data_IF_494481622997
#
_entry.id   IF_494481622997
#
_cell.length_a   1.000
_cell.length_b   1.000
_cell.length_c   1.000
_cell.angle_alpha   90.00
_cell.angle_beta   90.00
_cell.angle_gamma   90.00
#
_symmetry.space_group_name_H-M   'P 1'
#
loop_
_entity.id
_entity.type
_entity.pdbx_description
1 polymer ?
#
# COMPACT_ATOMS: atom_id res chain seq x y z
N UNK A 1 1.45 42.46 -56.21
CA UNK A 1 1.88 43.25 -54.99
C UNK A 1 1.08 44.35 -54.02
N UNK A 2 1.08 44.47 -53.31
CA UNK A 2 0.19 45.23 -52.69
C UNK A 2 0.49 46.94 -52.66
N UNK A 3 -0.63 47.75 -53.34
CA UNK A 3 -0.52 48.94 -53.60
C UNK A 3 -1.68 49.69 -53.08
N UNK A 4 -1.22 51.37 -52.53
CA UNK A 4 -2.29 52.13 -52.45
C UNK A 4 -2.64 52.89 -53.54
N UNK A 5 -4.20 52.91 -54.05
CA UNK A 5 -4.98 53.58 -54.80
C UNK A 5 -5.38 55.25 -54.15
N UNK A 6 -5.80 54.93 -53.28
CA UNK A 6 -6.31 56.08 -52.39
C UNK A 6 -6.53 56.52 -51.08
N UNK A 7 -6.32 57.92 -50.44
CA UNK A 7 -7.14 57.98 -49.38
C UNK A 7 -7.70 59.05 -49.25
N UNK A 8 -8.98 58.93 -48.40
CA UNK A 8 -9.75 60.04 -47.91
C UNK A 8 -9.44 60.50 -46.46
N UNK A 9 -9.31 61.92 -46.16
CA UNK A 9 -9.30 62.15 -44.75
C UNK A 9 -9.96 63.85 -44.43
N UNK A 10 -10.74 63.22 -43.20
CA UNK A 10 -11.97 63.78 -42.79
C UNK A 10 -11.90 64.45 -41.11
N UNK A 11 -11.90 65.93 -40.83
CA UNK A 11 -11.83 65.73 -39.38
C UNK A 11 -10.67 65.36 -38.87
N UNK A 12 -9.57 64.93 -39.32
CA UNK A 12 -8.07 64.93 -38.70
C UNK A 12 -6.81 66.00 -38.90
N UNK A 13 -6.65 66.48 -37.72
CA UNK A 13 -5.86 67.76 -36.94
C UNK A 13 -6.27 68.71 -37.78
N UNK A 14 -5.38 69.50 -38.68
CA UNK A 14 -5.68 70.38 -40.01
C UNK A 14 -6.63 69.95 -41.15
N UNK A 15 -7.41 69.26 -41.55
CA UNK A 15 -8.34 68.37 -41.94
C UNK A 15 -9.42 68.95 -41.46
N UNK A 16 -10.05 69.69 -42.34
CA UNK A 16 -11.62 70.25 -41.83
C UNK A 16 -12.58 68.92 -41.32
N UNK A 17 -13.86 69.20 -41.10
CA UNK A 17 -14.52 67.99 -40.32
C UNK A 17 -15.82 67.80 -41.43
N UNK A 18 -16.31 68.96 -42.53
CA UNK A 18 -17.16 69.43 -43.37
C UNK A 18 -16.77 68.70 -44.62
N UNK A 19 -15.32 68.96 -45.07
CA UNK A 19 -15.24 67.95 -46.34
C UNK A 19 -14.27 67.20 -46.24
N UNK A 20 -14.41 65.57 -47.31
CA UNK A 20 -13.71 64.88 -47.32
C UNK A 20 -12.38 65.34 -48.19
N UNK A 21 -10.88 65.66 -48.23
CA UNK A 21 -9.84 65.50 -48.81
C UNK A 21 -9.40 64.87 -49.32
N UNK A 22 -8.98 64.50 -50.10
CA UNK A 22 -8.75 62.72 -51.03
C UNK A 22 -7.40 62.75 -51.69
N UNK A 23 -6.95 62.22 -51.73
CA UNK A 23 -5.45 61.72 -51.98
C UNK A 23 -5.05 60.13 -53.11
N UNK A 24 -4.63 60.46 -53.96
CA UNK A 24 -4.25 58.85 -55.01
C UNK A 24 -2.94 59.14 -54.99
N UNK A 25 -2.35 58.17 -55.10
CA UNK A 25 -1.23 57.63 -55.12
C UNK A 25 -1.01 56.77 -56.37
N UNK A 26 0.09 57.33 -57.00
CA UNK A 26 0.78 57.14 -58.29
C UNK A 26 1.94 56.12 -58.42
N UNK A 27 1.93 55.12 -58.86
CA UNK A 27 3.05 54.55 -59.20
C UNK A 27 4.24 55.20 -60.70
N UNK A 28 5.79 54.76 -60.22
CA UNK A 28 6.30 54.09 -59.03
C UNK A 28 6.14 55.39 -57.82
N UNK A 29 6.01 56.54 -57.81
CA UNK A 29 6.35 57.58 -57.02
C UNK A 29 5.30 58.43 -57.01
N UNK A 30 4.97 59.08 -55.45
CA UNK A 30 4.13 59.94 -55.20
C UNK A 30 4.82 61.07 -54.45
N UNK A 31 4.78 62.13 -54.95
CA UNK A 31 5.83 63.59 -54.31
C UNK A 31 3.98 64.41 -53.99
N UNK A 32 4.28 64.19 -52.23
CA UNK A 32 3.70 65.60 -51.26
C UNK A 32 4.67 66.19 -51.33
N UNK A 33 4.16 67.30 -51.78
CA UNK A 33 4.81 68.94 -51.43
C UNK A 33 3.81 69.67 -50.83
N UNK A 34 4.52 71.08 -49.95
CA UNK A 34 3.42 72.13 -49.40
C UNK A 34 4.45 72.72 -48.91
N UNK A 35 3.75 73.75 -47.81
CA UNK A 35 4.02 74.45 -46.53
C UNK A 35 4.41 73.75 -45.02
N UNK A 36 5.28 74.02 -44.19
CA UNK A 36 5.23 73.60 -43.07
C UNK A 36 4.07 73.86 -42.72
N UNK A 37 3.21 72.37 -41.59
CA UNK A 37 1.87 72.97 -41.15
C UNK A 37 0.68 72.65 -42.05
N UNK A 38 0.94 72.55 -43.57
CA UNK A 38 -0.04 71.88 -44.48
C UNK A 38 -0.69 70.33 -44.24
N UNK A 39 -0.45 69.41 -43.39
CA UNK A 39 -0.70 68.07 -43.26
C UNK A 39 -0.12 67.23 -43.84
N UNK A 40 0.99 67.23 -44.39
CA UNK A 40 1.92 66.16 -44.81
C UNK A 40 2.36 65.04 -44.07
N UNK A 41 2.65 65.85 -42.95
CA UNK A 41 2.79 64.38 -42.24
C UNK A 41 2.05 63.38 -41.60
N UNK A 42 0.76 64.59 -41.46
CA UNK A 42 -0.70 63.85 -40.69
C UNK A 42 -1.08 62.86 -41.74
N UNK A 43 -0.99 62.69 -43.34
CA UNK A 43 -1.02 62.25 -44.28
C UNK A 43 -0.46 60.85 -44.13
N UNK A 44 0.73 60.78 -43.68
CA UNK A 44 1.34 59.41 -43.81
C UNK A 44 1.09 58.69 -42.12
N UNK A 45 0.86 59.72 -41.06
CA UNK A 45 -0.21 58.70 -40.01
C UNK A 45 -1.30 58.61 -39.92
N UNK A 46 -1.98 59.06 -40.81
CA UNK A 46 -3.24 58.06 -40.92
C UNK A 46 -3.03 57.27 -41.87
N UNK A 47 -2.41 56.82 -42.84
CA UNK A 47 -1.99 55.78 -43.42
C UNK A 47 -1.70 54.76 -42.14
N UNK A 48 -0.64 54.99 -41.31
CA UNK A 48 -0.20 54.74 -40.22
C UNK A 48 -2.09 53.63 -39.48
N UNK A 49 -2.16 54.47 -39.03
CA UNK A 49 -3.76 54.41 -38.33
C UNK A 49 -5.01 53.68 -38.98
N UNK A 50 -4.79 53.93 -40.55
CA UNK A 50 -5.67 53.10 -41.37
C UNK A 50 -5.10 51.34 -41.22
N UNK A 51 -3.96 51.58 -41.59
CA UNK A 51 -3.58 49.87 -41.51
C UNK A 51 -3.46 49.22 -40.20
N UNK A 52 -3.07 50.04 -39.11
CA UNK A 52 -2.43 49.52 -37.88
C UNK A 52 -3.40 49.98 -36.81
N UNK A 53 -3.71 50.84 -36.67
CA UNK A 53 -5.06 50.91 -35.63
C UNK A 53 -4.22 52.03 -34.41
N UNK A 54 -3.46 52.34 -34.66
CA UNK A 54 -2.17 52.65 -33.74
C UNK A 54 -2.15 54.37 -34.18
N UNK A 55 -2.48 55.60 -32.91
CA UNK A 55 -2.29 56.81 -33.07
C UNK A 55 -0.87 57.05 -32.88
N UNK A 56 -0.53 58.19 -33.40
CA UNK A 56 0.99 58.75 -33.53
C UNK A 56 1.20 59.01 -31.52
N UNK A 57 2.43 58.50 -31.33
CA UNK A 57 2.86 58.78 -29.76
C UNK A 57 2.78 60.13 -29.35
N UNK A 58 2.03 61.55 -30.01
CA UNK A 58 1.72 62.61 -29.71
C UNK A 58 0.49 63.18 -29.14
N UNK A 59 -0.47 62.20 -29.84
CA UNK A 59 -1.74 61.78 -29.71
C UNK A 59 -2.75 61.52 -28.56
N UNK A 60 -2.23 62.13 -27.17
CA UNK A 60 -3.00 61.31 -25.90
C UNK A 60 -4.37 60.27 -26.18
N UNK A 61 -3.77 59.14 -26.88
CA UNK A 61 -4.95 58.11 -26.90
C UNK A 61 -6.05 58.58 -28.13
N UNK A 62 -5.56 59.41 -29.25
CA UNK A 62 -6.52 59.66 -30.36
C UNK A 62 -6.94 61.28 -29.99
N UNK A 63 -6.78 61.59 -28.90
CA UNK A 63 -7.84 63.06 -28.78
C UNK A 63 -7.25 64.12 -29.31
N UNK A 64 -5.97 64.41 -29.90
CA UNK A 64 -5.00 65.40 -30.00
C UNK A 64 -4.78 64.96 -31.93
N UNK A 65 -5.28 63.63 -32.23
CA UNK A 65 -5.35 63.15 -33.43
C UNK A 65 -6.65 63.82 -34.03
N UNK A 66 -8.16 64.03 -33.77
CA UNK A 66 -9.32 64.54 -34.19
C UNK A 66 -9.03 66.17 -34.66
N UNK A 67 -9.27 66.59 -35.36
CA UNK A 67 -9.88 68.02 -35.45
C UNK A 67 -10.67 68.44 -34.26
N UNK A 68 -10.03 69.52 -33.60
CA UNK A 68 -10.44 70.46 -32.30
C UNK A 68 -11.91 70.91 -32.66
N UNK A 69 -12.59 70.31 -31.62
CA UNK A 69 -13.91 70.46 -32.13
C UNK A 69 -14.35 72.26 -31.19
N UNK A 70 -13.09 72.69 -30.76
CA UNK A 70 -12.95 74.15 -30.34
C UNK A 70 -12.75 75.16 -31.53
N UNK A 71 -11.92 74.57 -32.30
CA UNK A 71 -11.79 74.89 -33.31
C UNK A 71 -12.49 75.43 -34.45
N UNK A 72 -13.37 74.38 -34.70
CA UNK A 72 -14.31 74.29 -35.28
C UNK A 72 -16.01 75.22 -34.86
N UNK A 73 -15.68 75.47 -33.26
CA UNK A 73 -17.00 75.67 -33.40
C UNK A 73 -18.24 75.30 -32.65
N UNK A 74 -17.96 73.67 -32.87
CA UNK A 74 -18.95 72.38 -32.71
C UNK A 74 -18.95 72.03 -31.33
N UNK A 75 -19.78 71.13 -31.01
CA UNK A 75 -19.69 70.54 -29.80
C UNK A 75 -19.16 68.89 -30.14
N UNK A 76 -19.68 68.40 -30.84
CA UNK A 76 -18.71 67.58 -31.70
C UNK A 76 -18.10 67.32 -32.48
N UNK A 77 -17.27 66.84 -33.07
CA UNK A 77 -16.63 66.50 -34.81
C UNK A 77 -15.96 65.12 -34.72
N UNK A 78 -16.32 65.16 -36.11
CA UNK A 78 -16.15 63.43 -36.65
C UNK A 78 -15.15 63.38 -37.12
N UNK A 79 -14.33 62.33 -37.14
CA UNK A 79 -13.23 62.21 -37.60
C UNK A 79 -13.12 60.91 -38.78
N UNK A 80 -12.78 60.93 -40.36
CA UNK A 80 -12.99 60.04 -40.57
C UNK A 80 -11.92 59.50 -42.04
N UNK A 81 -11.39 58.23 -41.78
CA UNK A 81 -10.15 57.54 -42.64
C UNK A 81 -10.80 56.81 -43.78
N UNK A 82 -10.60 57.06 -44.80
CA UNK A 82 -10.74 55.83 -46.03
C UNK A 82 -9.88 55.65 -46.98
N UNK A 83 -9.13 54.57 -46.98
CA UNK A 83 -8.38 54.17 -46.91
C UNK A 83 -8.44 52.81 -48.18
N UNK A 84 -8.59 53.23 -49.70
CA UNK A 84 -7.93 51.76 -50.41
C UNK A 84 -6.83 51.41 -50.73
N UNK A 85 -6.58 50.03 -50.84
CA UNK A 85 -5.45 49.15 -51.92
C UNK A 85 -6.01 47.96 -52.25
N UNK A 86 -4.58 48.00 -53.38
CA UNK A 86 -4.98 46.16 -53.81
C UNK A 86 -3.90 45.64 -53.11
N UNK A 87 -4.79 44.19 -52.53
CA UNK A 87 -3.70 43.49 -52.26
C UNK A 87 -3.06 42.27 -53.49
N UNK A 88 -2.50 41.67 -52.77
CA UNK A 88 -1.55 40.86 -53.56
C UNK A 88 -2.22 39.74 -54.72
N UNK A 89 -3.46 39.84 -54.27
CA UNK A 89 -4.48 38.60 -55.10
C UNK A 89 -5.57 39.81 -55.96
N UNK A 90 -4.91 41.10 -55.99
CA UNK A 90 -5.30 42.22 -57.11
C UNK A 90 -7.06 42.23 -56.47
N UNK A 91 -7.26 42.08 -55.78
CA UNK A 91 -8.46 42.62 -54.87
C UNK A 91 -8.79 44.07 -54.32
N UNK A 92 -9.34 44.74 -54.65
CA UNK A 92 -9.18 46.24 -54.00
C UNK A 92 -9.99 45.72 -52.99
N UNK A 93 -8.98 46.21 -51.50
CA UNK A 93 -9.91 46.46 -50.34
C UNK A 93 -10.21 48.05 -49.58
N UNK A 94 -11.24 48.54 -49.43
CA UNK A 94 -11.59 49.65 -48.33
C UNK A 94 -11.37 49.52 -47.15
N UNK A 95 -10.61 50.18 -46.34
CA UNK A 95 -10.95 50.30 -45.04
C UNK A 95 -11.03 51.84 -44.49
N UNK A 96 -12.70 51.58 -43.65
CA UNK A 96 -13.18 53.05 -43.35
C UNK A 96 -13.11 53.04 -41.86
N UNK A 97 -12.72 53.78 -41.03
CA UNK A 97 -12.15 53.99 -39.90
C UNK A 97 -13.04 55.69 -39.27
N UNK A 98 -13.62 55.32 -38.47
CA UNK A 98 -14.00 57.04 -37.98
C UNK A 98 -14.15 56.59 -36.26
N UNK A 99 -14.18 57.90 -36.39
CA UNK A 99 -13.66 58.43 -34.80
C UNK A 99 -14.30 59.70 -34.37
N UNK A 100 -15.31 59.88 -33.34
CA UNK A 100 -15.76 61.27 -32.57
C UNK A 100 -15.17 61.80 -31.30
N UNK A 101 -15.09 63.14 -31.69
CA UNK A 101 -14.42 63.57 -30.21
C UNK A 101 -15.32 64.97 -29.63
N UNK A 102 -15.93 64.77 -28.88
CA UNK A 102 -16.60 65.70 -28.22
C UNK A 102 -15.80 66.33 -27.00
N UNK A 103 -16.27 67.48 -26.94
CA UNK A 103 -16.00 68.06 -25.53
C UNK A 103 -16.85 68.55 -24.60
N UNK A 104 -16.54 68.21 -23.14
CA UNK A 104 -18.16 68.91 -21.98
C UNK A 104 -16.96 69.99 -21.63
N UNK A 105 -17.92 71.03 -20.90
CA UNK A 105 -17.62 71.82 -20.23
C UNK A 105 -17.99 72.00 -18.51
N UNK A 106 -17.31 71.45 -17.57
CA UNK A 106 -17.72 71.26 -16.35
C UNK A 106 -17.79 72.56 -15.63
N UNK A 107 -18.65 72.82 -14.27
CA UNK A 107 -18.81 73.77 -13.74
C UNK A 107 -17.99 74.42 -13.61
N UNK A 108 -16.45 73.85 -13.31
CA UNK A 108 -15.69 74.99 -13.33
C UNK A 108 -14.99 75.32 -14.17
N UNK A 109 -16.43 75.46 -15.68
CA UNK A 109 -15.34 76.27 -16.90
C UNK A 109 -14.27 74.93 -17.76
N UNK A 110 -13.64 74.40 -16.97
CA UNK A 110 -12.25 73.59 -17.32
C UNK A 110 -13.34 72.68 -18.87
N UNK A 111 -12.65 72.63 -19.81
CA UNK A 111 -12.88 71.73 -20.83
C UNK A 111 -12.05 70.38 -21.01
N UNK A 112 -13.00 69.43 -20.64
CA UNK A 112 -13.06 68.06 -21.01
C UNK A 112 -12.87 67.01 -22.18
N UNK A 113 -12.06 66.41 -22.91
CA UNK A 113 -12.23 66.20 -24.54
C UNK A 113 -12.57 64.39 -24.31
N UNK A 114 -13.41 64.03 -25.06
CA UNK A 114 -14.05 62.78 -24.84
C UNK A 114 -13.53 62.24 -26.37
N UNK A 115 -12.88 61.05 -26.46
CA UNK A 115 -12.57 60.43 -27.54
C UNK A 115 -13.44 59.51 -27.69
N UNK A 116 -13.78 58.89 -28.99
CA UNK A 116 -14.76 57.63 -28.71
C UNK A 116 -14.25 57.28 -31.03
N UNK A 117 -13.84 55.74 -30.64
CA UNK A 117 -13.61 54.96 -31.79
C UNK A 117 -15.30 54.48 -32.62
N UNK A 118 -15.76 54.91 -33.58
CA UNK A 118 -16.73 54.89 -34.27
C UNK A 118 -16.66 53.42 -34.32
N UNK A 119 -17.76 52.64 -35.53
CA UNK A 119 -17.58 51.25 -36.04
C UNK A 119 -16.75 51.62 -37.56
N UNK A 120 -15.38 51.01 -37.10
CA UNK A 120 -14.66 50.50 -38.14
C UNK A 120 -15.43 49.30 -39.21
N UNK A 121 -14.84 49.41 -40.52
CA UNK A 121 -15.19 48.26 -41.49
C UNK A 121 -14.03 48.55 -42.30
N UNK A 122 -13.73 46.94 -42.89
CA UNK A 122 -12.95 46.47 -44.15
C UNK A 122 -14.23 47.01 -45.28
N UNK A 123 -13.87 46.79 -46.22
CA UNK A 123 -15.15 46.87 -47.45
C UNK A 123 -14.07 46.19 -48.90
N UNK A 124 -14.41 44.76 -48.84
CA UNK A 124 -14.00 44.00 -50.34
C UNK A 124 -14.75 44.03 -51.38
N UNK A 125 -13.65 44.63 -52.41
CA UNK A 125 -14.86 45.09 -53.72
C UNK A 125 -14.79 44.10 -54.64
N UNK A 126 -16.13 43.58 -55.00
CA UNK A 126 -15.85 42.52 -55.83
C UNK A 126 -16.00 43.38 -57.43
N UNK A 127 -15.54 42.39 -58.37
CA UNK A 127 -15.42 42.77 -59.58
C UNK A 127 -17.05 42.60 -59.90
N UNK A 128 -17.79 41.37 -59.25
CA UNK A 128 -19.28 41.16 -59.67
C UNK A 128 -20.37 40.74 -58.61
N UNK A 129 -21.00 41.79 -58.19
CA UNK A 129 -22.03 41.72 -57.73
C UNK A 129 -21.69 42.74 -55.98
N UNK A 130 -22.24 42.34 -54.91
CA UNK A 130 -22.22 43.37 -53.76
C UNK A 130 -21.35 43.00 -53.22
N UNK A 131 -20.14 44.20 -52.60
CA UNK A 131 -19.16 44.47 -51.77
C UNK A 131 -19.90 43.75 -50.86
N UNK A 132 -18.48 43.25 -50.26
CA UNK A 132 -18.90 42.44 -48.77
C UNK A 132 -17.90 43.59 -47.69
N UNK A 133 -18.70 43.61 -46.62
CA UNK A 133 -18.63 44.18 -46.02
C UNK A 133 -18.10 43.88 -44.21
N UNK A 134 -17.22 43.82 -43.77
CA UNK A 134 -16.62 43.36 -42.60
C UNK A 134 -16.70 44.24 -41.52
N UNK A 135 -17.36 43.81 -40.37
CA UNK A 135 -17.25 45.02 -39.11
C UNK A 135 -16.32 45.10 -38.20
N UNK A 136 -15.54 45.88 -37.07
CA UNK A 136 -15.18 45.24 -35.82
C UNK A 136 -15.65 44.57 -35.03
N UNK A 137 -16.98 43.98 -34.90
CA UNK A 137 -17.87 43.52 -33.71
C UNK A 137 -17.23 41.21 -35.11
N UNK A 138 -17.21 41.54 -35.92
CA UNK A 138 -16.97 40.21 -36.19
C UNK A 138 -15.41 39.47 -36.48
N UNK A 139 -14.79 40.89 -36.46
CA UNK A 139 -12.90 40.23 -36.55
C UNK A 139 -12.17 41.78 -35.79
N UNK A 140 -11.51 41.28 -35.42
CA UNK A 140 -10.07 42.36 -35.10
C UNK A 140 -9.49 42.73 -36.00
N UNK A 141 -9.62 44.12 -36.69
CA UNK A 141 -9.25 44.94 -38.65
C UNK A 141 -8.17 45.07 -37.78
N UNK A 142 -7.64 45.33 -36.92
CA UNK A 142 -6.22 46.16 -36.77
C UNK A 142 -5.03 44.83 -37.41
N UNK A 143 -5.64 43.27 -36.97
CA UNK A 143 -4.44 42.52 -37.00
C UNK A 143 -5.08 42.17 -38.58
N UNK A 144 -6.17 41.59 -38.91
CA UNK A 144 -6.33 41.78 -40.23
C UNK A 144 -6.15 42.26 -41.41
N UNK A 145 -6.31 43.81 -41.38
CA UNK A 145 -5.36 44.48 -42.60
C UNK A 145 -4.46 44.31 -42.97
N UNK A 146 -3.32 44.29 -41.65
CA UNK A 146 -1.86 44.18 -42.41
C UNK A 146 -1.79 42.39 -43.23
N UNK A 147 -2.75 41.30 -42.72
CA UNK A 147 -3.18 40.05 -43.48
C UNK A 147 -3.47 40.15 -44.91
N UNK A 148 -4.37 41.20 -44.87
CA UNK A 148 -4.61 41.47 -46.54
C UNK A 148 -4.42 42.53 -46.51
N UNK A 149 -2.77 43.29 -46.89
CA UNK A 149 -1.97 43.43 -47.15
C UNK A 149 -0.35 42.68 -47.86
N UNK A 150 -0.58 41.51 -46.80
CA UNK A 150 0.41 40.37 -46.74
C UNK A 150 1.95 41.25 -46.65
N UNK A 151 1.57 42.06 -45.09
CA UNK A 151 2.57 42.46 -44.95
C UNK A 151 3.24 42.24 -43.20
N UNK A 152 4.00 42.30 -42.48
CA UNK A 152 3.71 42.16 -40.97
C UNK A 152 3.49 43.54 -40.53
N UNK A 153 2.47 43.42 -39.45
CA UNK A 153 2.09 45.13 -38.40
C UNK A 153 3.60 45.43 -38.12
N UNK A 154 4.46 44.59 -37.61
CA UNK A 154 6.26 45.47 -37.44
C UNK A 154 6.64 46.00 -38.76
N UNK A 155 6.58 45.36 -39.72
CA UNK A 155 7.04 45.91 -40.76
C UNK A 155 6.40 47.56 -41.04
N UNK A 156 5.14 47.15 -41.50
CA UNK A 156 4.27 48.34 -41.67
C UNK A 156 4.39 49.56 -40.71
N UNK A 157 4.82 49.60 -39.44
CA UNK A 157 5.08 50.39 -38.15
C UNK A 157 6.44 50.69 -38.55
N UNK A 158 7.49 50.03 -37.93
CA UNK A 158 8.92 50.61 -38.18
C UNK A 158 10.11 50.82 -39.21
N UNK A 159 9.10 50.04 -40.42
CA UNK A 159 9.84 50.35 -41.59
C UNK A 159 9.15 51.51 -42.86
N UNK A 160 7.88 50.59 -43.56
CA UNK A 160 7.44 51.57 -44.49
C UNK A 160 6.34 52.71 -44.15
N UNK A 161 5.47 53.04 -42.69
CA UNK A 161 5.17 53.83 -42.33
C UNK A 161 5.59 54.69 -40.99
N UNK A 162 6.84 54.85 -40.51
CA UNK A 162 7.65 55.13 -40.08
C UNK A 162 7.33 56.51 -39.56
N UNK A 163 6.86 56.48 -38.22
CA UNK A 163 6.69 58.53 -37.81
C UNK A 163 8.12 58.95 -37.89
N UNK A 164 7.79 60.41 -38.57
CA UNK A 164 9.06 61.62 -38.93
C UNK A 164 10.06 61.62 -37.60
N UNK A 165 9.03 61.38 -35.94
CA UNK A 165 9.92 61.65 -34.99
C UNK A 165 10.76 61.14 -34.71
N UNK A 166 10.22 59.16 -35.11
CA UNK A 166 10.88 58.20 -35.04
C UNK A 166 11.83 56.99 -35.54
N UNK A 167 12.04 57.87 -37.27
CA UNK A 167 12.91 57.35 -38.31
C UNK A 167 14.32 57.28 -37.77
N UNK A 168 15.09 58.04 -36.87
CA UNK A 168 16.30 57.38 -36.28
C UNK A 168 16.44 56.63 -35.27
N UNK A 169 15.30 55.72 -35.13
CA UNK A 169 15.04 54.72 -34.02
C UNK A 169 16.71 53.96 -34.66
N UNK A 170 16.65 53.65 -35.63
CA UNK A 170 18.42 52.38 -35.88
C UNK A 170 19.35 53.10 -35.09
N UNK A 171 19.48 54.31 -34.60
CA UNK A 171 20.96 55.29 -33.94
C UNK A 171 20.19 55.47 -32.55
N UNK A 172 19.18 54.80 -32.07
CA UNK A 172 18.71 54.66 -30.21
C UNK A 172 19.57 53.68 -29.70
N UNK A 173 19.45 53.44 -28.32
CA UNK A 173 20.28 52.66 -27.42
C UNK A 173 19.91 50.77 -28.42
N UNK A 174 20.97 50.23 -27.98
CA UNK A 174 20.90 48.99 -28.18
C UNK A 174 19.97 47.84 -27.92
N UNK A 175 19.22 48.35 -26.46
CA UNK A 175 18.12 47.57 -26.09
C UNK A 175 17.16 48.07 -26.97
N UNK A 176 16.58 49.15 -27.25
CA UNK A 176 15.34 49.61 -28.10
C UNK A 176 15.47 49.59 -29.77
N UNK A 177 16.76 49.18 -30.14
CA UNK A 177 16.76 48.75 -31.41
C UNK A 177 16.46 47.12 -31.77
N UNK A 178 16.91 46.55 -30.53
CA UNK A 178 17.13 44.60 -30.70
C UNK A 178 15.51 44.72 -30.38
N UNK A 179 14.80 45.29 -29.63
CA UNK A 179 13.23 45.10 -29.68
C UNK A 179 12.71 45.47 -30.84
N UNK A 180 12.91 46.38 -31.53
CA UNK A 180 12.41 46.34 -32.72
C UNK A 180 12.87 45.51 -33.73
N UNK A 181 13.87 45.06 -33.69
CA UNK A 181 14.36 43.86 -34.93
C UNK A 181 13.62 42.75 -34.61
N UNK A 182 13.43 42.16 -32.63
CA UNK A 182 12.89 41.13 -32.61
C UNK A 182 11.54 41.20 -32.98
N UNK A 183 10.56 42.20 -32.65
CA UNK A 183 9.73 42.58 -33.70
C UNK A 183 9.32 42.36 -34.87
N UNK A 184 10.47 42.58 -35.48
CA UNK A 184 9.86 42.68 -37.35
C UNK A 184 10.46 40.93 -37.05
N UNK A 185 10.97 40.59 -37.25
CA UNK A 185 11.51 39.33 -37.29
C UNK A 185 10.76 37.90 -36.74
N UNK A 186 10.22 38.63 -35.47
CA UNK A 186 9.33 37.57 -34.74
C UNK A 186 10.00 36.90 -33.99
N UNK A 187 10.67 36.88 -33.40
CA UNK A 187 11.91 36.44 -32.71
C UNK A 187 11.60 36.02 -30.64
N UNK A 188 10.63 36.99 -30.84
CA UNK A 188 9.59 37.13 -29.61
C UNK A 188 8.81 35.73 -29.70
N UNK A 189 8.19 35.63 -30.59
CA UNK A 189 7.00 34.46 -30.62
C UNK A 189 7.69 33.16 -30.54
N UNK A 190 8.93 33.05 -31.27
CA UNK A 190 9.80 31.65 -30.90
C UNK A 190 10.50 31.92 -29.52
N UNK A 191 10.75 32.74 -28.91
CA UNK A 191 11.43 32.65 -27.38
C UNK A 191 9.88 32.14 -26.93
N UNK A 192 8.83 32.56 -26.94
CA UNK A 192 7.42 32.46 -25.96
C UNK A 192 7.50 31.02 -26.47
N UNK A 193 7.65 30.49 -27.67
CA UNK A 193 7.18 29.04 -27.80
C UNK A 193 8.53 28.07 -27.48
N UNK A 194 9.80 28.23 -27.50
CA UNK A 194 11.14 27.67 -26.97
C UNK A 194 10.78 27.66 -24.96
N UNK A 195 10.19 28.97 -24.62
CA UNK A 195 9.79 28.73 -22.83
C UNK A 195 8.51 27.93 -22.30
N UNK A 196 7.73 27.64 -23.26
CA UNK A 196 6.42 26.86 -23.48
C UNK A 196 6.80 25.27 -23.72
N UNK A 197 7.97 25.40 -24.85
CA UNK A 197 8.51 23.93 -25.00
C UNK A 197 9.12 23.51 -23.61
N UNK A 198 9.81 24.24 -22.70
CA UNK A 198 10.79 24.15 -21.45
C UNK A 198 9.58 23.57 -20.43
N UNK A 199 8.84 24.70 -20.03
CA UNK A 199 7.65 24.83 -19.36
C UNK A 199 6.96 22.91 -19.51
N UNK A 200 6.78 22.37 -20.63
CA UNK A 200 6.35 21.17 -20.88
C UNK A 200 7.21 19.90 -20.17
N UNK A 201 8.73 20.38 -20.76
CA UNK A 201 9.56 19.57 -20.65
C UNK A 201 9.82 19.04 -19.03
N UNK A 202 9.60 20.39 -18.15
CA UNK A 202 9.83 19.92 -16.39
C UNK A 202 9.05 19.17 -16.06
N UNK A 203 7.52 19.59 -16.49
CA UNK A 203 6.54 19.03 -15.96
C UNK A 203 6.56 17.69 -16.26
N UNK A 204 7.29 16.98 -17.64
CA UNK A 204 7.05 15.82 -17.77
C UNK A 204 8.22 15.27 -17.23
N UNK A 205 9.27 15.69 -16.61
CA UNK A 205 10.11 15.13 -15.77
C UNK A 205 9.68 15.08 -14.65
N UNK A 206 9.30 15.89 -13.81
CA UNK A 206 8.50 15.79 -12.81
C UNK A 206 7.44 14.39 -12.27
N UNK A 207 6.38 14.30 -13.64
CA UNK A 207 6.04 12.70 -14.03
C UNK A 207 6.48 11.80 -13.89
N UNK A 208 7.65 11.46 -14.54
CA UNK A 208 8.52 10.54 -14.84
C UNK A 208 9.49 10.79 -13.70
N UNK A 209 9.65 11.10 -12.64
CA UNK A 209 10.26 11.32 -11.08
C UNK A 209 9.17 10.34 -10.37
N UNK A 210 7.94 11.18 -10.46
CA UNK A 210 6.86 10.51 -9.59
C UNK A 210 6.26 9.07 -10.34
N UNK A 211 6.47 8.25 -11.37
CA UNK A 211 6.79 7.45 -11.80
C UNK A 211 7.41 6.57 -11.42
N UNK A 212 8.80 6.63 -11.26
CA UNK A 212 10.08 6.00 -11.20
C UNK A 212 9.73 6.04 -9.75
N UNK A 213 9.22 6.40 -8.97
CA UNK A 213 9.26 6.31 -7.43
C UNK A 213 7.91 5.32 -7.01
N UNK A 214 6.85 5.49 -8.19
CA UNK A 214 5.56 4.27 -7.46
C UNK A 214 6.08 3.28 -7.72
N UNK A 215 7.21 3.00 -9.03
CA UNK A 215 7.71 2.19 -9.86
C UNK A 215 8.57 0.70 -8.38
N UNK A 216 9.54 1.65 -8.05
CA UNK A 216 10.12 1.60 -6.91
C UNK A 216 9.60 0.67 -5.86
N UNK A 217 8.38 1.75 -4.86
CA UNK A 217 7.42 1.47 -4.47
C UNK A 217 6.56 -0.10 -4.29
N UNK A 218 6.14 0.03 -5.47
CA UNK A 218 5.85 -1.52 -6.47
C UNK A 218 7.09 -2.61 -6.44
N UNK A 219 7.85 -2.34 -6.49
CA UNK A 219 8.95 -3.23 -6.84
C UNK A 219 9.38 -3.74 -5.23
N UNK A 220 9.62 -2.87 -4.18
CA UNK A 220 9.79 -3.28 -3.15
C UNK A 220 8.74 -4.14 -2.11
N UNK A 221 7.14 -3.86 -2.76
CA UNK A 221 6.15 -4.51 -2.08
C UNK A 221 6.06 -6.08 -2.39
N UNK A 222 6.26 -6.12 -4.12
CA UNK A 222 6.29 -7.38 -4.69
C UNK A 222 7.68 -7.99 -4.24
N UNK A 223 8.56 -7.75 -4.26
CA UNK A 223 9.91 -9.05 -3.45
C UNK A 223 9.21 -8.95 -1.57
N UNK A 224 8.72 -7.83 -0.35
CA UNK A 224 8.33 -8.47 0.35
C UNK A 224 7.15 -9.60 0.12
N UNK A 225 6.22 -9.44 -0.80
CA UNK A 225 5.16 -10.51 -0.59
C UNK A 225 5.82 -11.89 -1.40
N UNK A 226 6.44 -11.82 -2.01
CA UNK A 226 7.62 -13.00 -2.55
C UNK A 226 7.74 -13.72 -1.01
N UNK A 227 8.58 -13.10 -0.42
CA UNK A 227 9.44 -13.21 0.81
C UNK A 227 8.52 -13.85 1.79
N UNK A 228 7.02 -13.25 2.13
CA UNK A 228 5.93 -13.62 3.06
C UNK A 228 5.44 -14.86 2.41
N UNK A 229 5.63 -15.25 1.42
CA UNK A 229 4.85 -16.48 0.40
C UNK A 229 5.41 -17.62 0.92
N UNK A 230 7.25 -17.44 0.67
CA UNK A 230 8.35 -18.56 1.02
C UNK A 230 7.74 -18.54 2.28
N UNK A 231 8.10 -17.95 2.98
CA UNK A 231 7.73 -18.01 4.62
C UNK A 231 6.37 -18.85 4.88
N UNK A 232 5.90 -18.73 4.35
CA UNK A 232 4.07 -19.26 4.41
C UNK A 232 4.29 -20.75 4.14
N UNK A 233 5.30 -21.44 2.95
CA UNK A 233 5.61 -22.23 2.75
C UNK A 233 6.16 -22.65 3.45
N UNK A 234 7.20 -22.31 3.75
CA UNK A 234 8.33 -23.32 5.02
C UNK A 234 7.51 -23.64 6.06
N UNK A 235 6.73 -22.89 7.08
CA UNK A 235 5.84 -22.52 8.00
C UNK A 235 4.69 -23.73 7.67
N UNK A 236 4.01 -23.96 6.49
CA UNK A 236 3.37 -25.12 6.33
C UNK A 236 4.02 -26.49 5.95
N UNK A 237 4.57 -26.62 5.47
CA UNK A 237 5.93 -27.32 5.56
C UNK A 237 6.47 -28.24 7.17
N UNK A 238 6.68 -27.08 7.56
CA UNK A 238 7.13 -27.25 9.41
C UNK A 238 5.90 -27.84 10.09
N UNK A 239 4.65 -26.95 9.72
CA UNK A 239 3.49 -27.77 10.41
C UNK A 239 2.94 -28.80 10.14
N UNK A 240 3.64 -29.49 8.90
CA UNK A 240 3.17 -30.71 8.14
C UNK A 240 3.77 -31.97 8.84
N UNK A 241 5.22 -31.63 9.27
CA UNK A 241 5.88 -32.17 10.05
C UNK A 241 5.63 -32.53 11.36
N UNK A 242 5.25 -31.54 12.18
CA UNK A 242 4.71 -31.60 13.48
C UNK A 242 3.35 -32.13 13.77
N UNK A 243 2.74 -32.32 12.33
CA UNK A 243 0.98 -32.61 12.56
C UNK A 243 1.55 -34.15 12.34
N UNK A 244 2.82 -34.61 11.57
CA UNK A 244 3.27 -36.22 11.51
C UNK A 244 3.98 -37.09 12.67
N UNK A 245 4.39 -35.58 13.74
CA UNK A 245 4.96 -36.25 14.47
C UNK A 245 3.99 -36.55 16.08
N UNK A 246 3.13 -35.60 15.73
CA UNK A 246 1.83 -35.64 17.15
C UNK A 246 1.00 -36.50 16.92
N UNK A 247 0.83 -37.42 15.55
CA UNK A 247 -0.06 -38.45 15.25
C UNK A 247 1.21 -39.69 16.05
N UNK A 248 2.42 -40.00 15.63
CA UNK A 248 3.07 -40.80 16.12
C UNK A 248 3.03 -40.80 17.20
N UNK A 249 3.00 -39.73 18.27
CA UNK A 249 3.32 -40.36 19.44
C UNK A 249 1.67 -40.10 20.51
N UNK A 250 0.57 -39.68 19.36
CA UNK A 250 -0.71 -40.33 19.80
C UNK A 250 -0.83 -41.60 20.04
N UNK A 251 -0.18 -42.23 18.68
CA UNK A 251 -0.33 -44.04 18.53
C UNK A 251 0.87 -44.78 19.60
N UNK A 252 1.42 -43.99 19.87
CA UNK A 252 2.32 -44.02 20.90
C UNK A 252 2.00 -44.31 22.49
N UNK A 253 1.11 -42.90 22.90
CA UNK A 253 0.70 -42.80 24.35
C UNK A 253 -0.83 -43.96 23.93
N UNK A 254 -1.12 -44.16 23.07
CA UNK A 254 -2.35 -45.18 22.90
C UNK A 254 -1.93 -46.62 22.83
N UNK A 255 -1.25 -46.95 22.62
CA UNK A 255 -0.13 -48.17 23.17
C UNK A 255 0.36 -48.51 24.43
N UNK A 256 0.92 -47.21 24.96
CA UNK A 256 1.74 -47.50 26.99
C UNK A 256 0.12 -47.41 27.42
N UNK A 257 -1.42 -46.62 27.35
CA UNK A 257 -2.52 -46.57 27.87
C UNK A 257 -3.06 -47.97 27.74
N UNK A 258 -2.92 -48.77 26.59
CA UNK A 258 -3.36 -49.97 26.91
C UNK A 258 -2.86 -51.14 27.49
N UNK A 259 -1.23 -50.72 27.48
CA UNK A 259 -0.44 -51.78 28.69
C UNK A 259 -0.93 -51.23 29.77
N UNK A 260 -1.02 -50.05 30.42
CA UNK A 260 -1.39 -49.43 31.84
C UNK A 260 -2.87 -50.01 32.07
N UNK A 261 -3.60 -50.04 31.39
CA UNK A 261 -4.78 -50.47 31.58
C UNK A 261 -4.45 -52.15 31.83
N UNK A 262 -3.89 -53.05 31.58
CA UNK A 262 -3.64 -54.04 31.63
C UNK A 262 -3.00 -54.42 33.05
N UNK A 263 -1.99 -53.65 32.98
CA UNK A 263 -1.05 -53.83 34.21
C UNK A 263 -2.19 -53.41 35.53
N UNK A 264 -3.22 -52.21 35.49
CA UNK A 264 -4.08 -52.02 36.49
C UNK A 264 -5.20 -53.43 36.47
N UNK A 265 -5.23 -54.30 35.90
CA UNK A 265 -6.37 -55.38 35.98
C UNK A 265 -5.59 -56.42 36.77
N UNK A 266 -3.96 -56.54 36.48
CA UNK A 266 -3.31 -57.38 37.26
C UNK A 266 -2.98 -56.86 38.54
N UNK A 267 -3.14 -55.45 38.81
CA UNK A 267 -3.05 -54.92 39.96
C UNK A 267 -4.14 -55.19 40.71
N UNK A 268 -5.32 -55.31 40.28
CA UNK A 268 -6.62 -55.58 41.14
C UNK A 268 -6.84 -57.29 41.39
N UNK A 269 -6.36 -58.26 40.44
CA UNK A 269 -5.99 -59.28 41.05
C UNK A 269 -5.21 -59.62 42.24
N UNK A 270 -4.06 -58.71 42.16
CA UNK A 270 -3.21 -59.01 43.40
C UNK A 270 -3.35 -58.53 44.56
N UNK A 271 -4.37 -57.54 44.51
CA UNK A 271 -5.12 -56.84 45.72
C UNK A 271 -6.46 -57.38 46.52
N UNK A 272 -7.00 -58.22 45.38
CA UNK A 272 -8.10 -59.45 45.49
C UNK A 272 -7.11 -60.40 46.51
N UNK A 273 -6.33 -60.99 46.05
CA UNK A 273 -5.33 -62.16 46.73
C UNK A 273 -4.98 -61.50 48.07
N UNK A 274 -4.13 -60.21 47.72
CA UNK A 274 -3.41 -59.85 49.20
C UNK A 274 -5.06 -59.79 50.37
N UNK A 275 -6.26 -59.27 49.72
CA UNK A 275 -7.60 -59.78 50.67
C UNK A 275 -7.90 -60.99 51.58
N UNK A 276 -7.29 -61.67 50.46
CA UNK A 276 -7.44 -63.02 50.59
C UNK A 276 -6.60 -63.89 51.76
N UNK A 277 -5.51 -63.64 51.40
CA UNK A 277 -4.19 -63.65 52.67
C UNK A 277 -4.50 -63.04 53.91
N UNK A 278 -4.69 -61.79 54.05
CA UNK A 278 -5.16 -60.98 54.79
C UNK A 278 -6.36 -62.00 55.72
N UNK A 279 -7.49 -62.16 55.56
CA UNK A 279 -8.36 -63.12 55.95
C UNK A 279 -7.82 -64.26 56.69
N UNK A 280 -7.37 -64.94 55.77
CA UNK A 280 -6.63 -66.24 56.16
C UNK A 280 -5.31 -66.13 57.46
N UNK A 281 -4.49 -64.73 57.21
CA UNK A 281 -3.77 -64.69 58.61
C UNK A 281 -4.57 -64.23 59.68
N UNK A 282 -5.42 -63.61 59.82
CA UNK A 282 -6.51 -63.71 61.02
C UNK A 282 -7.52 -64.53 61.52
N UNK A 283 -7.62 -65.65 60.20
CA UNK A 283 -7.87 -66.95 61.11
C UNK A 283 -7.03 -67.83 61.39
N UNK A 284 -5.87 -67.61 60.81
CA UNK A 284 -4.41 -68.37 61.73
C UNK A 284 -4.13 -67.64 63.03
N UNK A 285 -4.27 -66.23 63.24
CA UNK A 285 -3.99 -65.78 64.77
C UNK A 285 -5.27 -65.94 65.24
N UNK A 286 -6.51 -66.22 65.48
CA UNK A 286 -7.49 -66.92 65.84
C UNK A 286 -6.99 -68.29 66.39
N UNK A 287 -6.75 -69.26 65.18
CA UNK A 287 -6.19 -70.54 65.97
C UNK A 287 -4.98 -70.34 66.95
N UNK A 288 -4.03 -69.71 66.09
CA UNK A 288 -3.27 -69.45 67.67
C UNK A 288 -3.53 -68.92 68.88
N UNK A 289 -4.53 -68.03 69.26
CA UNK A 289 -5.38 -67.58 70.39
C UNK A 289 -5.98 -69.35 70.85
N UNK A 290 -6.66 -69.62 70.12
CA UNK A 290 -7.42 -71.09 70.66
C UNK A 290 -6.02 -71.94 70.96
N UNK A 291 -4.69 -71.84 70.27
CA UNK A 291 -4.34 -73.05 71.06
C UNK A 291 -3.81 -72.32 72.30
N UNK A 292 -3.18 -71.52 72.42
CA UNK A 292 -2.71 -70.43 73.70
C UNK A 292 -3.97 -70.85 75.11
N UNK A 293 -5.04 -71.08 74.67
CA UNK A 293 -5.93 -70.90 75.39
C UNK A 293 -5.95 -72.59 75.73
N UNK A 294 -5.82 -73.67 74.90
CA UNK A 294 -5.60 -75.06 75.17
C UNK A 294 -4.44 -75.90 76.26
N UNK A 295 -3.48 -74.30 75.98
CA UNK A 295 -2.22 -74.46 76.62
C UNK A 295 -2.20 -74.48 78.49
N UNK A 296 -2.96 -73.49 78.22
CA UNK A 296 -3.76 -73.03 79.78
C UNK A 296 -4.84 -73.70 80.54
N UNK A 297 -5.38 -74.92 79.86
CA UNK A 297 -6.28 -75.52 80.49
C UNK A 297 -5.08 -76.86 81.14
N UNK A 298 -5.09 -76.95 82.36
CA UNK A 298 -4.83 -77.84 83.11
C UNK A 298 -5.64 -78.22 84.04
N UNK A 299 -6.78 -79.29 83.66
CA UNK A 299 -7.51 -80.26 84.76
C UNK A 299 -7.26 -81.24 83.31
N UNK A 300 -7.49 -82.41 84.38
CA UNK A 300 -6.89 -83.80 83.48
C UNK A 300 -8.28 -84.37 83.18
N UNK A 301 -8.35 -84.87 81.86
CA UNK A 301 -9.08 -85.67 80.96
C UNK A 301 -8.72 -86.87 80.53
N UNK A 302 -8.77 -87.92 80.94
CA UNK A 302 -8.43 -89.64 80.60
C UNK A 302 -9.82 -89.70 79.57
N UNK A 303 -9.26 -90.23 78.58
CA UNK A 303 -10.34 -91.11 77.76
C UNK A 303 -10.49 -90.61 76.48
N UNK A 304 -9.91 -91.11 74.95
CA UNK A 304 -10.09 -92.34 74.92
C UNK A 304 -9.25 -92.35 73.18
N UNK A 305 -8.21 -93.01 72.90
CA UNK A 305 -7.09 -93.20 72.28
C UNK A 305 -8.23 -93.37 70.56
N UNK A 306 -8.83 -93.45 70.64
CA UNK A 306 -9.83 -93.19 69.25
C UNK A 306 -10.26 -92.12 68.30
N UNK A 307 -10.19 -91.09 69.56
CA UNK A 307 -10.19 -89.24 68.82
C UNK A 307 -9.05 -88.91 68.43
N UNK A 308 -7.91 -89.16 69.00
CA UNK A 308 -6.44 -89.03 68.80
C UNK A 308 -5.73 -89.26 68.17
N UNK A 309 -6.74 -90.37 67.15
CA UNK A 309 -6.02 -90.98 65.72
C UNK A 309 -7.18 -90.23 64.56
N UNK A 310 -8.01 -89.96 65.06
CA UNK A 310 -8.79 -88.78 64.11
C UNK A 310 -8.37 -87.73 63.88
N UNK A 311 -8.04 -86.93 65.13
CA UNK A 311 -7.10 -85.59 65.11
C UNK A 311 -5.78 -85.75 64.34
N UNK A 312 -5.01 -87.19 64.36
CA UNK A 312 -3.96 -87.44 63.59
C UNK A 312 -4.04 -87.54 62.44
N UNK A 313 -5.36 -88.32 61.42
CA UNK A 313 -5.44 -88.17 60.47
C UNK A 313 -6.27 -86.64 59.97
N UNK A 314 -6.79 -85.70 60.42
CA UNK A 314 -7.09 -84.57 60.32
C UNK A 314 -6.07 -83.76 60.46
N UNK A 315 -5.12 -83.60 61.02
CA UNK A 315 -3.72 -82.90 60.80
C UNK A 315 -2.94 -83.67 59.79
N UNK A 316 -2.84 -84.95 59.25
CA UNK A 316 -1.93 -85.00 58.29
C UNK A 316 -2.87 -84.86 56.70
N UNK A 317 -4.17 -84.93 56.60
CA UNK A 317 -5.18 -84.32 55.92
C UNK A 317 -4.81 -82.76 55.59
N UNK A 318 -4.53 -82.12 56.83
CA UNK A 318 -4.27 -80.64 56.56
C UNK A 318 -3.06 -80.41 56.41
N UNK A 319 -1.94 -81.13 56.82
CA UNK A 319 -0.77 -81.00 56.47
C UNK A 319 -0.39 -81.29 54.87
N UNK A 320 -0.95 -82.06 54.15
CA UNK A 320 -1.51 -82.77 52.97
C UNK A 320 -1.65 -81.52 52.12
N UNK A 321 -2.62 -80.92 52.37
CA UNK A 321 -3.50 -79.75 51.83
C UNK A 321 -2.35 -78.76 52.32
N UNK A 322 -1.39 -77.93 53.40
CA UNK A 322 -0.64 -76.92 52.98
C UNK A 322 0.69 -77.35 51.92
N UNK A 323 0.67 -78.77 51.77
CA UNK A 323 1.91 -79.16 50.86
C UNK A 323 1.41 -78.86 49.24
N UNK A 324 -0.21 -78.91 49.34
CA UNK A 324 -0.57 -78.94 48.19
C UNK A 324 -0.74 -77.58 47.26
N UNK A 325 -1.08 -76.43 48.54
CA UNK A 325 -1.02 -75.13 48.69
C UNK A 325 0.24 -74.57 48.21
N UNK A 326 0.90 -75.28 49.13
CA UNK A 326 2.88 -74.82 48.41
C UNK A 326 3.24 -74.63 47.56
N UNK A 327 3.30 -76.16 46.83
CA UNK A 327 3.24 -76.52 45.22
C UNK A 327 2.65 -75.73 44.60
N UNK A 328 1.54 -75.27 44.74
CA UNK A 328 0.20 -74.37 43.65
C UNK A 328 1.66 -72.72 43.77
N UNK A 329 1.56 -72.27 45.04
CA UNK A 329 2.07 -71.14 45.29
C UNK A 329 3.65 -71.06 44.23
N UNK A 330 4.36 -72.25 44.52
CA UNK A 330 5.74 -72.35 43.72
C UNK A 330 5.51 -72.45 42.30
N UNK A 331 4.62 -73.06 41.53
CA UNK A 331 3.75 -72.97 40.16
C UNK A 331 4.00 -71.20 39.64
N UNK A 332 3.17 -71.03 40.47
CA UNK A 332 2.65 -69.57 40.45
C UNK A 332 4.23 -68.51 40.19
N UNK A 333 4.81 -68.72 41.68
CA UNK A 333 6.07 -68.00 41.23
C UNK A 333 6.98 -68.02 40.22
N UNK A 334 7.22 -69.33 39.86
CA UNK A 334 7.65 -69.77 38.56
C UNK A 334 7.37 -69.30 37.64
N UNK A 335 5.89 -69.16 36.98
CA UNK A 335 5.47 -68.79 36.13
C UNK A 335 5.40 -67.25 36.13
N UNK A 336 5.59 -66.67 37.42
CA UNK A 336 5.68 -65.13 37.51
C UNK A 336 7.14 -64.67 36.83
N UNK A 337 7.89 -65.59 37.41
CA UNK A 337 9.59 -64.85 36.95
C UNK A 337 10.10 -65.67 35.75
N UNK A 338 9.05 -66.66 34.81
CA UNK A 338 9.27 -66.35 33.66
C UNK A 338 8.70 -65.62 32.43
N UNK A 339 7.95 -64.95 33.42
CA UNK A 339 6.73 -63.95 32.70
C UNK A 339 7.65 -62.71 32.42
N UNK A 340 8.80 -62.48 33.66
CA UNK A 340 9.61 -61.35 34.18
C UNK A 340 10.89 -61.17 33.12
N UNK A 341 11.02 -62.29 33.11
CA UNK A 341 12.32 -62.88 32.17
C UNK A 341 11.77 -62.03 30.95
N UNK A 342 10.74 -63.08 30.33
CA UNK A 342 10.40 -62.52 28.80
C UNK A 342 9.97 -60.74 28.88
N UNK A 343 9.26 -60.23 29.90
CA UNK A 343 9.66 -59.19 29.94
C UNK A 343 11.06 -58.13 29.76
N UNK A 344 11.86 -58.92 30.21
CA UNK A 344 13.33 -58.29 30.57
C UNK A 344 13.74 -57.85 29.08
N UNK A 345 13.54 -58.94 27.58
CA UNK A 345 13.99 -58.64 26.57
C UNK A 345 13.39 -58.21 25.72
N UNK A 346 12.58 -57.55 25.80
CA UNK A 346 11.49 -56.54 24.76
C UNK A 346 11.30 -55.24 24.92
N UNK A 347 11.78 -54.55 26.15
CA UNK A 347 11.90 -53.25 26.01
C UNK A 347 13.71 -52.25 26.26
N UNK A 348 14.25 -52.09 25.08
CA UNK A 348 15.31 -50.60 25.81
C UNK A 348 15.21 -49.63 26.45
N UNK A 349 15.04 -49.28 27.47
CA UNK A 349 15.39 -47.62 27.77
C UNK A 349 14.39 -47.11 28.57
N UNK A 350 13.32 -46.73 29.29
CA UNK A 350 13.61 -45.33 30.17
C UNK A 350 12.60 -45.64 31.42
N UNK A 351 13.08 -44.41 31.98
CA UNK A 351 13.09 -44.60 34.01
C UNK A 351 11.98 -44.27 34.40
N UNK A 352 10.85 -44.69 34.47
CA UNK A 352 10.03 -44.69 36.28
C UNK A 352 10.26 -46.73 37.40
N UNK A 353 10.46 -47.20 36.28
CA UNK A 353 10.11 -48.80 36.67
C UNK A 353 10.95 -49.19 37.13
N UNK A 354 12.32 -48.93 37.44
CA UNK A 354 12.94 -49.35 38.49
C UNK A 354 13.24 -48.98 40.06
N UNK A 355 12.00 -48.32 40.63
CA UNK A 355 11.54 -47.72 41.97
C UNK A 355 10.29 -49.08 42.16
N UNK A 356 9.34 -49.42 41.52
CA UNK A 356 8.00 -50.42 41.27
C UNK A 356 8.88 -51.82 41.03
N UNK A 357 10.17 -51.98 40.18
CA UNK A 357 10.45 -53.15 40.27
C UNK A 357 11.69 -54.06 40.96
N UNK A 358 12.09 -52.31 42.03
CA UNK A 358 12.84 -52.63 43.37
C UNK A 358 12.26 -53.19 44.28
N UNK A 359 10.82 -52.48 44.32
CA UNK A 359 9.69 -53.01 45.42
C UNK A 359 9.11 -54.31 45.39
N UNK A 360 8.88 -54.84 44.12
CA UNK A 360 8.79 -55.85 43.95
C UNK A 360 10.00 -56.76 44.08
N UNK A 361 11.05 -56.80 43.95
CA UNK A 361 12.32 -56.88 44.12
C UNK A 361 12.34 -57.31 45.95
N UNK A 362 12.45 -56.95 46.19
CA UNK A 362 12.71 -56.23 47.36
C UNK A 362 11.66 -57.64 48.45
N UNK A 363 9.97 -57.34 48.06
CA UNK A 363 8.87 -57.77 48.76
C UNK A 363 9.29 -59.34 48.59
N UNK A 364 9.70 -60.13 47.08
CA UNK A 364 10.07 -60.93 46.94
C UNK A 364 11.15 -61.67 47.80
N UNK A 365 11.70 -60.91 48.07
CA UNK A 365 13.34 -61.10 48.88
C UNK A 365 12.66 -61.66 50.49
N UNK A 366 11.41 -60.59 51.04
CA UNK A 366 11.43 -60.64 51.95
C UNK A 366 10.29 -62.02 52.31
N UNK A 367 9.31 -62.10 51.60
CA UNK A 367 8.58 -63.34 51.13
C UNK A 367 9.68 -65.13 51.23
N UNK A 368 11.13 -64.84 50.40
CA UNK A 368 11.70 -65.95 50.15
C UNK A 368 12.90 -66.58 51.80
N UNK A 369 12.44 -64.82 52.84
CA UNK A 369 12.98 -64.83 54.02
C UNK A 369 12.02 -65.79 55.04
N UNK A 370 10.94 -64.93 55.33
CA UNK A 370 9.86 -65.98 55.60
C UNK A 370 9.40 -67.31 55.61
N UNK A 371 9.54 -67.76 54.09
CA UNK A 371 9.63 -69.49 53.89
C UNK A 371 10.32 -69.78 54.06
N UNK A 372 11.99 -69.19 54.49
CA UNK A 372 13.03 -69.75 55.28
C UNK A 372 12.66 -70.06 56.49
N UNK A 373 12.52 -68.81 57.35
CA UNK A 373 11.72 -69.17 59.24
C UNK A 373 10.48 -70.01 59.01
N UNK A 374 9.94 -70.41 58.24
CA UNK A 374 8.90 -71.14 58.16
C UNK A 374 9.28 -72.74 58.39
N UNK A 375 10.40 -72.97 57.17
CA UNK A 375 10.98 -74.15 56.75
C UNK A 375 11.16 -74.44 58.05
N UNK A 376 12.17 -73.36 58.56
CA UNK A 376 13.04 -74.05 59.90
C UNK A 376 12.44 -73.77 61.33
N UNK A 377 11.16 -73.30 61.42
CA UNK A 377 10.07 -73.71 62.45
C UNK A 377 9.54 -74.99 62.25
N UNK A 378 9.68 -75.70 60.98
CA UNK A 378 8.80 -77.02 60.48
C UNK A 378 10.27 -77.93 60.51
N UNK A 379 11.65 -77.42 60.51
CA UNK A 379 12.67 -78.31 61.09
C UNK A 379 12.63 -78.56 62.67
N UNK A 380 12.08 -77.46 63.18
CA UNK A 380 12.15 -77.53 64.61
C UNK A 380 11.13 -78.15 65.44
N UNK A 381 9.99 -78.02 64.66
CA UNK A 381 8.74 -79.17 65.18
C UNK A 381 9.18 -80.71 64.96
N UNK A 382 9.23 -80.96 63.64
CA UNK A 382 9.92 -82.34 63.41
C UNK A 382 11.01 -82.89 64.33
N UNK A 383 12.08 -82.00 64.83
CA UNK A 383 12.63 -82.39 65.94
C UNK A 383 12.17 -82.21 67.71
N UNK A 384 11.17 -81.29 67.95
CA UNK A 384 10.21 -81.18 68.92
C UNK A 384 9.49 -82.92 68.91
N UNK A 385 9.28 -83.09 67.84
CA UNK A 385 8.02 -84.42 67.67
C UNK A 385 9.14 -85.86 68.06
N UNK A 386 10.70 -86.00 67.44
CA UNK A 386 10.87 -86.69 67.48
C UNK A 386 12.11 -86.55 68.60
N UNK A 387 12.21 -85.21 69.94
CA UNK A 387 12.36 -85.53 70.74
C UNK A 387 11.53 -85.95 72.12
N UNK A 388 10.24 -86.26 71.56
CA UNK A 388 8.98 -86.43 72.09
C UNK A 388 8.97 -87.98 72.33
N UNK A 389 9.51 -88.18 71.41
CA UNK A 389 9.13 -89.53 70.74
C UNK A 389 10.45 -90.62 71.31
N UNK A 390 11.28 -89.74 71.34
CA UNK A 390 13.20 -90.20 71.98
C UNK A 390 12.77 -90.59 73.67
N UNK A 391 12.33 -89.41 74.04
CA UNK A 391 12.13 -89.37 75.69
C UNK A 391 10.68 -90.49 76.19
N UNK A 392 10.42 -90.80 75.14
CA UNK A 392 9.17 -91.96 75.62
C UNK A 392 10.11 -93.58 75.49
N UNK A 393 11.06 -93.87 74.82
CA UNK A 393 11.73 -94.92 74.43
C UNK A 393 13.20 -94.71 75.12
N UNK A 394 13.53 -94.27 75.97
CA UNK A 394 14.87 -94.36 76.97
C UNK A 394 14.28 -93.94 78.45
N UNK A 395 14.06 -95.40 78.80
CA UNK A 395 14.08 -95.87 80.29
C UNK A 395 14.56 -97.33 80.82
N UNK A 396 15.64 -97.28 81.65
CA UNK A 396 16.23 -97.84 82.25
C UNK A 396 17.96 -97.78 82.02
N UNK A 397 18.53 -98.57 82.97
CA UNK A 397 20.53 -98.16 83.33
C UNK A 397 21.31 -98.83 83.14
N UNK A 398 22.04 -98.36 82.15
CA UNK A 398 23.62 -98.25 83.07
C UNK A 398 24.17 -97.22 82.35
#
# INVERSE_FOLDING_TARGET
MTTLEKIGIQGVRSYCDERTETLEFYSPVTIIYGKNGSGKSTIIECLKVSCIGEFPTNAEKGKSFIHDPLVSNKMNVKGKIDLMFRNYNNKRIGVSRSYNLCYNKDKNKNIKHNFRSLDNSIIIKKDTGKDIIITNKCIDINTHIPLLMGISKALLENVILCNHDENLWLFSESTKVKKKFDEIFGDDNFSKIIEGLNKCRKSINEIIKKKELELLNLKNNYEKKKNMVTEIESNKKQIEIEKKQIQLEQEDIYKKSNKLKKLNEKKNIINTLLNEINTNSILYNQFQSDKQQYNNIKTIYTENLTELNEIATICKQDLLNCDNLINKINKEIENSTKSNEMFKQNCPSEQPSQKECEYISNTIQMLKKKKKNISNCFFLLSAMVLLFICNRRGGTKF
#
